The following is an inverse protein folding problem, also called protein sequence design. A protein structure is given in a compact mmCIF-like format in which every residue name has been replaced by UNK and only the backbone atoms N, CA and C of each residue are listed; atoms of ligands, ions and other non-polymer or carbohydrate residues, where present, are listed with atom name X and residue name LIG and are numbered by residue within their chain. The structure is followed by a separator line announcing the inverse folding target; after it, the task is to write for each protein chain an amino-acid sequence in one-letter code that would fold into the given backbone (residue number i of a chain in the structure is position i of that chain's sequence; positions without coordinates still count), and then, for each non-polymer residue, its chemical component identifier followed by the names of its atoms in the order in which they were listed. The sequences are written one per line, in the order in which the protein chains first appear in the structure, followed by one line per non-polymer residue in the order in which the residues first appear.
data_IF_259831863039
#
_entry.id   IF_259831863039
#
_cell.length_a   1.000
_cell.length_b   1.000
_cell.length_c   1.000
_cell.angle_alpha   90.00
_cell.angle_beta   90.00
_cell.angle_gamma   90.00
#
_symmetry.space_group_name_H-M   'P 1'
#
loop_
_entity.id
_entity.type
_entity.pdbx_description
1 polymer ?
#
# COMPACT_ATOMS: atom_id res chain seq x y z
N UNK A 1 -2.21 -30.52 57.12
CA UNK A 1 -3.10 -30.02 56.30
C UNK A 1 -2.85 -28.65 55.17
N UNK A 2 -1.36 -28.44 56.03
CA UNK A 2 -1.54 -26.96 55.22
C UNK A 2 -0.46 -27.32 53.57
N UNK A 3 0.29 -28.47 53.75
CA UNK A 3 1.25 -28.65 52.77
C UNK A 3 0.44 -29.36 51.65
N UNK A 4 -0.87 -29.41 51.43
CA UNK A 4 -1.53 -30.22 49.93
C UNK A 4 -2.09 -28.79 49.64
N UNK A 5 -2.13 -28.30 50.06
CA UNK A 5 -2.66 -26.84 49.36
C UNK A 5 -1.48 -25.75 48.41
N UNK A 6 -0.82 -26.05 48.84
CA UNK A 6 0.56 -25.22 48.44
C UNK A 6 1.10 -26.11 47.16
N UNK A 7 0.69 -27.68 47.02
CA UNK A 7 1.27 -28.10 45.65
C UNK A 7 0.39 -27.63 44.73
N UNK A 8 -0.85 -27.97 44.68
CA UNK A 8 -2.03 -27.58 43.51
C UNK A 8 -1.96 -25.98 43.65
N UNK A 9 -1.30 -25.01 44.23
CA UNK A 9 -1.62 -23.76 43.80
C UNK A 9 -0.53 -23.52 42.63
N UNK A 10 0.77 -24.23 42.76
CA UNK A 10 2.19 -24.17 42.09
C UNK A 10 1.60 -25.19 40.60
N UNK A 11 0.81 -26.07 40.86
CA UNK A 11 0.57 -26.50 39.39
C UNK A 11 -0.09 -25.75 38.29
N UNK A 12 -1.09 -24.88 38.69
CA UNK A 12 -2.43 -24.10 38.46
C UNK A 12 -1.49 -22.88 37.89
N UNK A 13 -0.32 -22.82 38.45
CA UNK A 13 0.60 -21.94 38.07
C UNK A 13 1.56 -22.21 36.96
N UNK A 14 1.85 -23.15 36.79
CA UNK A 14 2.58 -23.87 35.64
C UNK A 14 1.93 -23.44 34.26
N UNK A 15 0.88 -24.67 34.74
CA UNK A 15 -0.46 -24.51 33.23
C UNK A 15 -1.07 -23.67 33.01
N UNK A 16 -1.16 -22.28 33.41
CA UNK A 16 -1.42 -21.20 32.80
C UNK A 16 -0.12 -20.42 32.23
N UNK A 17 0.97 -20.77 33.00
CA UNK A 17 2.25 -20.03 32.59
C UNK A 17 2.55 -20.89 31.18
N UNK A 18 2.50 -22.10 30.25
CA UNK A 18 2.42 -22.68 29.59
C UNK A 18 1.33 -22.43 28.73
N UNK A 19 0.56 -22.52 28.90
CA UNK A 19 -1.11 -21.74 27.88
C UNK A 19 -0.62 -20.69 27.46
N UNK A 20 -0.26 -19.23 28.59
CA UNK A 20 0.15 -18.48 27.99
C UNK A 20 1.68 -18.40 26.98
N UNK A 21 2.46 -19.06 26.84
CA UNK A 21 3.67 -19.34 25.91
C UNK A 21 3.05 -20.09 24.83
N UNK A 22 2.37 -20.77 24.76
CA UNK A 22 1.62 -21.38 23.68
C UNK A 22 0.42 -21.06 22.57
N UNK A 23 -0.31 -19.79 23.43
CA UNK A 23 -0.99 -18.52 22.99
C UNK A 23 0.10 -17.41 22.50
N UNK A 24 0.86 -17.57 22.78
CA UNK A 24 2.16 -16.52 22.42
C UNK A 24 2.71 -16.64 20.83
N UNK A 25 3.03 -18.26 21.28
CA UNK A 25 3.99 -18.51 19.96
C UNK A 25 3.32 -18.83 18.48
N UNK A 26 1.65 -19.16 19.28
CA UNK A 26 0.60 -19.34 17.50
C UNK A 26 0.43 -18.15 17.30
N UNK A 27 0.09 -17.20 18.01
CA UNK A 27 0.53 -15.62 17.30
C UNK A 27 1.33 -15.42 16.64
N UNK A 28 2.60 -15.34 17.32
CA UNK A 28 3.81 -15.12 16.35
C UNK A 28 3.80 -15.53 15.00
N UNK A 29 3.81 -17.40 14.95
CA UNK A 29 3.63 -17.94 14.29
C UNK A 29 2.43 -16.94 12.92
N UNK A 30 1.68 -16.91 13.32
CA UNK A 30 0.44 -16.25 12.14
C UNK A 30 0.48 -14.78 12.12
N UNK A 31 1.14 -14.10 12.28
CA UNK A 31 1.85 -12.98 12.51
C UNK A 31 2.79 -12.84 11.37
N UNK A 32 3.90 -13.93 11.40
CA UNK A 32 4.90 -14.19 10.60
C UNK A 32 4.77 -15.00 9.26
N UNK A 33 3.34 -15.66 8.96
CA UNK A 33 3.09 -16.07 8.20
C UNK A 33 2.23 -14.60 7.31
N UNK A 34 0.83 -13.93 7.94
CA UNK A 34 0.61 -13.08 7.57
C UNK A 34 1.95 -11.90 6.52
N UNK A 35 2.31 -11.94 7.21
CA UNK A 35 3.68 -10.74 6.71
C UNK A 35 4.31 -11.49 5.60
N UNK A 36 4.83 -12.70 5.73
CA UNK A 36 5.23 -12.98 4.32
C UNK A 36 4.32 -13.25 3.22
N UNK A 37 2.78 -13.57 3.27
CA UNK A 37 2.20 -13.34 2.13
C UNK A 37 1.93 -12.10 1.72
N UNK A 38 1.78 -11.15 2.50
CA UNK A 38 1.51 -9.96 2.09
C UNK A 38 2.48 -9.01 1.39
N UNK A 39 4.02 -9.81 1.32
CA UNK A 39 5.17 -9.51 1.20
C UNK A 39 5.15 -10.06 -0.20
N UNK A 40 4.73 -11.44 -0.62
CA UNK A 40 4.68 -11.63 -2.26
C UNK A 40 3.43 -10.58 -2.91
N UNK A 41 2.38 -10.17 -2.24
CA UNK A 41 1.50 -9.60 -3.04
C UNK A 41 1.77 -8.52 -3.35
N UNK A 42 2.60 -7.67 -2.37
CA UNK A 42 2.84 -6.27 -2.69
C UNK A 42 4.34 -6.30 -3.59
N UNK A 43 5.02 -7.39 -3.80
CA UNK A 43 6.04 -7.10 -5.23
C UNK A 43 5.10 -7.99 -6.67
N UNK A 44 4.39 -8.77 -6.45
CA UNK A 44 3.79 -9.20 -7.42
C UNK A 44 2.76 -7.71 -7.58
N UNK A 45 2.06 -6.76 -6.84
CA UNK A 45 1.51 -5.69 -8.09
C UNK A 45 2.14 -4.80 -8.67
N UNK A 46 3.70 -4.83 -8.44
CA UNK A 46 4.56 -3.48 -9.55
C UNK A 46 4.62 -4.19 -10.66
N UNK A 47 5.04 -5.13 -11.13
CA UNK A 47 4.77 -5.19 -12.49
C UNK A 47 3.42 -5.39 -13.36
N UNK A 48 2.46 -5.12 -12.63
CA UNK A 48 1.19 -5.15 -13.00
C UNK A 48 1.40 -3.61 -13.17
N UNK A 49 1.36 -2.59 -12.37
CA UNK A 49 1.31 -0.94 -12.15
C UNK A 49 2.37 -0.31 -13.05
N UNK A 50 3.66 -1.34 -13.55
CA UNK A 50 4.73 -1.05 -14.42
C UNK A 50 3.84 -1.18 -16.00
N UNK A 51 3.68 -1.81 -15.96
CA UNK A 51 2.70 -2.55 -17.14
C UNK A 51 1.52 -1.49 -17.69
N UNK A 52 0.61 -1.11 -16.69
CA UNK A 52 -0.79 -0.48 -17.16
C UNK A 52 -0.29 0.93 -17.00
N UNK A 53 1.18 1.60 -16.25
CA UNK A 53 1.43 2.64 -16.98
C UNK A 53 1.87 2.98 -18.20
N UNK A 54 2.96 1.88 -18.70
CA UNK A 54 2.96 1.63 -19.86
C UNK A 54 1.91 1.40 -20.83
N UNK A 55 1.43 1.33 -20.48
CA UNK A 55 0.38 1.01 -21.64
C UNK A 55 -0.71 1.79 -21.65
N UNK A 56 -0.95 2.58 -20.83
CA UNK A 56 -1.89 3.96 -20.73
C UNK A 56 -0.88 5.56 -21.28
N UNK A 57 0.23 4.97 -21.36
CA UNK A 57 0.66 5.82 -22.25
C UNK A 57 1.19 5.56 -23.59
N UNK A 58 1.29 4.70 -24.32
CA UNK A 58 1.68 4.26 -25.49
C UNK A 58 0.11 4.39 -25.63
N UNK A 59 -0.98 4.18 -25.23
CA UNK A 59 -2.28 4.34 -25.82
C UNK A 59 -2.77 5.90 -25.92
N UNK A 60 -2.30 6.75 -24.62
CA UNK A 60 -2.32 8.57 -25.06
C UNK A 60 -1.47 8.78 -25.66
N UNK A 61 -0.05 8.54 -26.09
CA UNK A 61 0.28 8.71 -27.42
C UNK A 61 -0.07 8.14 -28.71
N UNK A 62 -0.38 6.93 -28.93
CA UNK A 62 -1.72 6.50 -30.12
C UNK A 62 -2.52 7.35 -30.30
N UNK A 63 -3.47 8.03 -29.34
CA UNK A 63 -4.05 9.26 -29.65
C UNK A 63 -3.68 10.45 -29.44
N UNK A 64 -2.50 11.50 -29.63
CA UNK A 64 -2.02 11.95 -30.05
C UNK A 64 -2.61 12.91 -31.01
N UNK A 65 -2.94 13.88 -31.06
CA UNK A 65 -3.36 14.79 -32.19
C UNK A 65 -4.91 14.17 -32.44
N UNK A 66 -6.30 13.76 -32.14
CA UNK A 66 -6.62 13.35 -32.04
C UNK A 66 -7.33 14.36 -30.94
N UNK A 67 -9.60 14.67 -30.58
CA UNK A 67 -9.70 15.17 -29.84
C UNK A 67 -9.71 14.55 -28.61
N UNK A 68 -9.59 13.20 -28.40
CA UNK A 68 -8.99 12.59 -26.86
C UNK A 68 -7.93 12.39 -26.43
N UNK A 69 -7.30 13.05 -26.79
CA UNK A 69 -5.67 12.38 -26.96
C UNK A 69 -4.66 13.84 -25.52
N UNK A 70 -5.55 14.88 -25.58
CA UNK A 70 -5.36 15.24 -24.58
C UNK A 70 -5.59 14.77 -22.69
N UNK A 71 -6.94 14.31 -22.62
CA UNK A 71 -7.47 13.54 -21.85
C UNK A 71 -7.01 12.10 -21.36
N UNK A 72 -6.19 11.37 -22.36
CA UNK A 72 -5.80 10.53 -22.45
C UNK A 72 -4.30 10.67 -21.78
N UNK A 73 -3.69 11.47 -21.85
CA UNK A 73 -2.17 11.90 -21.54
C UNK A 73 -2.52 12.54 -19.96
N UNK A 74 -3.58 13.24 -19.60
CA UNK A 74 -4.15 13.70 -18.30
C UNK A 74 -3.93 12.26 -17.43
N UNK A 75 -4.64 11.35 -18.10
CA UNK A 75 -4.72 9.93 -17.47
C UNK A 75 -3.36 8.94 -17.05
N UNK A 76 -2.58 9.59 -18.26
CA UNK A 76 -1.64 8.45 -17.97
C UNK A 76 -0.96 8.98 -17.26
N UNK A 77 -0.32 10.43 -17.04
CA UNK A 77 -0.09 11.31 -15.60
C UNK A 77 -0.52 11.05 -14.50
N UNK A 78 -2.11 11.01 -14.07
CA UNK A 78 -2.47 10.44 -13.26
C UNK A 78 -2.23 8.99 -13.03
N UNK A 79 -2.00 8.30 -13.40
CA UNK A 79 -1.53 6.52 -13.24
C UNK A 79 -0.29 6.73 -12.76
N UNK A 80 0.43 7.19 -13.62
CA UNK A 80 1.88 7.46 -13.25
C UNK A 80 2.48 8.15 -11.87
N UNK A 81 1.13 9.23 -11.48
CA UNK A 81 1.75 9.62 -9.90
C UNK A 81 0.94 8.55 -8.88
N UNK A 82 0.15 8.13 -9.60
CA UNK A 82 -0.33 6.61 -8.46
C UNK A 82 0.73 5.78 -8.35
N UNK A 83 1.32 5.26 -9.46
CA UNK A 83 2.08 4.16 -9.58
C UNK A 83 3.51 4.38 -8.55
N UNK A 84 3.88 5.83 -8.89
CA UNK A 84 5.12 6.19 -8.03
C UNK A 84 4.45 6.08 -6.20
N UNK A 85 3.61 6.43 -6.31
CA UNK A 85 3.04 6.37 -4.69
C UNK A 85 3.27 4.30 -4.28
N UNK A 86 2.83 4.20 -4.82
CA UNK A 86 2.28 2.85 -4.44
C UNK A 86 3.71 1.97 -4.52
N UNK A 87 4.97 2.32 -5.53
CA UNK A 87 6.37 1.93 -5.17
C UNK A 87 7.08 3.04 -3.97
N UNK A 88 6.71 3.65 -3.43
CA UNK A 88 7.06 4.60 -2.31
C UNK A 88 6.46 4.11 -0.85
N UNK A 89 5.15 3.59 -1.23
CA UNK A 89 4.56 2.34 -0.40
C UNK A 89 5.14 1.24 0.31
N UNK A 90 5.24 0.78 -0.51
CA UNK A 90 6.15 -0.54 -0.99
C UNK A 90 7.53 -0.34 -0.05
N UNK A 91 8.52 0.21 -0.64
CA UNK A 91 9.51 0.89 -0.26
C UNK A 91 9.72 1.13 1.20
N UNK A 92 9.24 1.94 1.66
CA UNK A 92 8.55 2.01 3.04
C UNK A 92 8.39 0.89 3.67
N UNK A 93 7.39 0.03 3.34
CA UNK A 93 7.13 -1.36 3.88
C UNK A 93 8.56 -2.69 3.79
N UNK A 94 8.97 -2.23 3.20
CA UNK A 94 9.96 -3.41 3.28
C UNK A 94 11.34 -2.94 3.94
N UNK A 95 11.45 -1.42 3.36
CA UNK A 95 12.40 -1.17 4.02
C UNK A 95 12.63 -0.63 4.99
N UNK A 96 11.52 0.04 5.73
CA UNK A 96 11.55 0.62 7.22
C UNK A 96 11.57 2.15 6.63
N UNK A 97 11.91 2.49 5.50
CA UNK A 97 12.60 3.66 5.06
C UNK A 97 11.23 4.72 4.38
N UNK A 98 11.03 5.59 4.76
CA UNK A 98 10.07 6.67 4.39
C UNK A 98 10.57 8.04 4.31
N UNK A 99 11.00 7.59 2.91
CA UNK A 99 11.91 8.95 1.82
C UNK A 99 10.91 10.68 2.34
N UNK A 100 9.66 10.28 2.16
CA UNK A 100 8.90 11.78 2.75
C UNK A 100 9.46 12.49 4.51
N UNK A 101 9.43 11.42 4.74
CA UNK A 101 9.41 10.97 6.96
C UNK A 101 10.50 11.76 6.95
N UNK A 102 11.49 11.30 6.11
CA UNK A 102 13.11 11.28 6.35
C UNK A 102 13.18 12.80 6.25
N UNK A 103 12.87 13.35 4.80
CA UNK A 103 13.28 14.54 4.18
C UNK A 103 12.85 16.00 4.76
N UNK A 104 11.50 15.59 5.29
CA UNK A 104 10.57 16.59 5.18
C UNK A 104 10.04 16.42 6.26
N UNK A 105 10.33 15.46 7.44
CA UNK A 105 9.90 15.05 8.70
C UNK A 105 8.24 14.29 8.69
N UNK A 106 8.04 14.24 9.76
CA UNK A 106 7.24 13.11 10.06
C UNK A 106 5.28 13.65 9.53
N UNK A 107 5.19 15.09 10.03
CA UNK A 107 4.14 15.87 9.75
C UNK A 107 3.99 16.18 8.06
N UNK A 108 4.84 16.06 7.88
CA UNK A 108 5.28 16.98 6.05
C UNK A 108 4.84 15.57 5.37
N UNK A 109 5.42 14.28 5.69
CA UNK A 109 5.34 13.59 4.83
C UNK A 109 3.66 12.86 4.67
N UNK A 110 3.36 13.17 5.98
CA UNK A 110 1.88 12.52 5.80
C UNK A 110 0.83 13.42 4.38
N UNK A 111 0.94 14.64 5.05
CA UNK A 111 0.54 15.95 4.07
C UNK A 111 1.06 15.76 2.57
N UNK A 112 1.89 15.36 2.09
CA UNK A 112 2.49 15.29 0.85
C UNK A 112 1.83 14.04 0.67
N UNK A 113 1.91 12.55 0.86
CA UNK A 113 1.27 11.73 0.32
C UNK A 113 -0.12 12.03 0.30
N UNK A 114 -1.21 13.23 0.90
CA UNK A 114 -2.37 13.43 0.89
C UNK A 114 -2.19 14.75 -0.79
N UNK A 115 -1.74 15.02 -0.54
CA UNK A 115 -1.42 16.06 -1.82
C UNK A 115 -0.91 15.24 -3.27
N UNK A 116 -0.49 14.37 -3.05
CA UNK A 116 0.02 12.86 -4.22
C UNK A 116 -0.97 12.34 -4.66
N UNK A 117 -1.92 11.84 -3.66
CA UNK A 117 -3.69 11.61 -3.45
C UNK A 117 -4.29 12.43 -4.53
N UNK A 118 -4.82 13.80 -3.91
CA UNK A 118 -5.28 15.17 -4.52
C UNK A 118 -4.77 14.97 -6.16
N UNK A 119 -3.64 15.04 -5.96
CA UNK A 119 -3.10 15.60 -7.58
C UNK A 119 -3.63 13.89 -8.39
N UNK A 120 -3.29 13.07 -7.87
CA UNK A 120 -3.80 11.53 -9.55
C UNK A 120 -5.34 12.01 -9.44
N UNK A 121 -6.30 11.89 -8.33
CA UNK A 121 -7.85 12.01 -8.74
C UNK A 121 -8.08 13.65 -9.53
N UNK A 122 -7.46 14.47 -9.10
CA UNK A 122 -7.48 15.73 -10.00
C UNK A 122 -7.38 15.33 -11.06
N UNK A 123 -5.98 15.10 -12.15
CA UNK A 123 -5.74 14.70 -12.94
C UNK A 123 -6.28 13.69 -13.93
N UNK A 124 -6.83 12.28 -13.22
CA UNK A 124 -8.10 11.38 -13.63
C UNK A 124 -9.08 12.09 -13.86
N UNK A 125 -9.98 12.91 -12.96
CA UNK A 125 -10.95 13.64 -13.32
C UNK A 125 -11.12 14.62 -14.16
N UNK A 126 -10.07 15.65 -14.47
CA UNK A 126 -9.44 16.39 -15.55
C UNK A 126 -9.90 15.55 -17.08
N UNK A 127 -8.98 14.24 -16.88
CA UNK A 127 -9.03 13.76 -18.24
C UNK A 127 -10.09 12.97 -18.35
N UNK A 128 -11.01 12.62 -17.95
CA UNK A 128 -12.41 11.75 -18.29
C UNK A 128 -12.91 13.06 -18.39
N UNK A 129 -13.39 14.23 -18.09
CA UNK A 129 -13.78 15.58 -17.90
C UNK A 129 -13.36 15.95 -19.75
N UNK A 130 -12.39 15.98 -20.19
CA UNK A 130 -12.00 16.00 -20.88
C UNK A 130 -12.04 15.43 -22.33
N UNK A 131 -12.39 13.85 -21.75
CA UNK A 131 -12.38 13.05 -23.48
C UNK A 131 -14.38 12.88 -23.06
N UNK A 132 -15.21 13.19 -22.12
CA UNK A 132 -16.52 13.47 -22.06
C UNK A 132 -16.98 14.52 -23.01
N UNK A 133 -15.95 15.60 -22.43
CA UNK A 133 -16.50 17.08 -23.82
C UNK A 133 -15.82 16.78 -25.20
N UNK A 134 -15.33 16.08 -25.58
CA UNK A 134 -14.64 15.68 -26.71
C UNK A 134 -15.42 14.55 -27.27
N UNK A 135 -16.01 13.83 -26.71
CA UNK A 135 -17.42 12.89 -27.36
C UNK A 135 -18.17 13.60 -27.75
N UNK A 136 -19.08 14.94 -27.04
CA UNK A 136 -19.72 15.83 -27.29
C UNK A 136 -20.01 16.81 -28.42
N UNK A 137 -18.89 16.91 -29.20
CA UNK A 137 -18.24 17.95 -29.77
C UNK A 137 -17.37 17.23 -31.17
#
# INVERSE_FOLDING_TARGET
MIITLGMLASSNSAYCQAQCNLLQATNTAAVVRASNTNYWFGVMELPFLFIAVLFAFLTANACRGGKFGKGMMLMAWGFLVMAVGHLHMQIEHYYGINIFKSVLGTMSGSVAWFIALVVTWGLSGLGFWSIYKASKG
#
